data_IF_044009964828
#
_entry.id   IF_044009964828
#
_cell.length_a   1.000
_cell.length_b   1.000
_cell.length_c   1.000
_cell.angle_alpha   90.00
_cell.angle_beta   90.00
_cell.angle_gamma   90.00
#
_symmetry.space_group_name_H-M   'P 1'
#
loop_
_entity.id
_entity.type
_entity.pdbx_description
1 polymer ?
#
# COMPACT_ATOMS: atom_id res chain seq x y z
N UNK A 1 -38.37 21.88 -10.92
CA UNK A 1 -39.02 21.62 -9.46
C UNK A 1 -38.80 20.01 -9.21
N UNK A 2 -38.27 18.75 -10.23
CA UNK A 2 -37.74 17.82 -9.22
C UNK A 2 -36.24 17.77 -9.18
N UNK A 3 -35.35 19.19 -9.83
CA UNK A 3 -34.00 18.71 -9.36
C UNK A 3 -33.51 19.34 -7.77
N UNK A 4 -34.24 20.38 -7.50
CA UNK A 4 -34.70 20.78 -6.23
C UNK A 4 -35.35 20.04 -4.97
N UNK A 5 -36.75 19.09 -5.16
CA UNK A 5 -37.02 18.17 -4.51
C UNK A 5 -36.03 17.35 -4.65
N UNK A 6 -34.62 16.86 -5.60
CA UNK A 6 -34.39 15.26 -5.24
C UNK A 6 -32.92 16.42 -3.87
N UNK A 7 -32.23 17.69 -4.41
CA UNK A 7 -31.35 18.06 -3.33
C UNK A 7 -31.91 18.16 -1.98
N UNK A 8 -33.04 18.68 -1.61
CA UNK A 8 -33.43 19.03 -0.57
C UNK A 8 -33.84 17.73 0.03
N UNK A 9 -34.01 16.53 -0.63
CA UNK A 9 -34.10 15.37 0.07
C UNK A 9 -33.08 14.53 0.57
N UNK A 10 -31.94 15.04 -0.29
CA UNK A 10 -30.38 14.03 0.02
C UNK A 10 -29.84 15.36 0.36
N UNK A 11 -29.84 16.22 0.43
CA UNK A 11 -28.69 17.20 0.82
C UNK A 11 -29.46 17.56 2.58
N UNK A 12 -28.33 16.46 3.43
CA UNK A 12 -28.55 15.72 4.71
C UNK A 12 -27.41 14.79 5.12
N UNK A 13 -27.27 14.93 6.52
CA UNK A 13 -26.21 14.08 7.07
C UNK A 13 -26.34 12.89 6.41
N UNK A 14 -26.91 11.61 5.70
CA UNK A 14 -26.76 10.59 4.94
C UNK A 14 -26.42 10.88 3.42
N UNK A 15 -25.75 12.16 2.90
CA UNK A 15 -25.39 12.32 1.94
C UNK A 15 -23.71 11.98 1.96
N UNK A 16 -23.42 11.52 1.18
CA UNK A 16 -21.91 10.91 1.18
C UNK A 16 -21.07 11.80 -0.22
N UNK A 17 -21.72 12.08 -1.03
CA UNK A 17 -20.81 12.77 -2.13
C UNK A 17 -21.79 13.46 -3.11
N UNK A 18 -21.57 14.37 -3.62
CA UNK A 18 -21.94 14.99 -5.01
C UNK A 18 -20.89 15.41 -5.59
N UNK A 19 -20.97 15.33 -7.00
CA UNK A 19 -19.63 15.29 -7.98
C UNK A 19 -20.69 16.19 -9.41
N UNK A 20 -19.86 17.29 -9.51
CA UNK A 20 -20.54 18.26 -10.57
C UNK A 20 -19.34 18.41 -11.74
N UNK A 21 -19.71 18.21 -12.94
CA UNK A 21 -18.36 17.98 -14.24
C UNK A 21 -18.94 18.09 -15.04
N UNK A 22 -18.02 18.14 -15.94
CA UNK A 22 -18.69 18.96 -17.94
C UNK A 22 -18.88 20.03 -17.87
N UNK A 23 -18.36 20.76 -17.85
CA UNK A 23 -18.50 22.47 -17.83
C UNK A 23 -19.54 22.47 -19.27
N UNK A 24 -20.13 23.66 -18.97
CA UNK A 24 -20.09 24.36 -20.40
C UNK A 24 -19.44 25.55 -20.45
N UNK A 25 -19.15 25.30 -22.39
CA UNK A 25 -18.35 26.71 -22.62
C UNK A 25 -17.18 26.85 -21.31
N UNK A 26 -16.37 28.40 -21.58
CA UNK A 26 -15.19 28.47 -21.21
C UNK A 26 -14.92 28.73 -19.46
N UNK A 27 -15.83 27.86 -19.15
CA UNK A 27 -15.74 27.63 -17.27
C UNK A 27 -14.77 27.49 -16.46
N UNK A 28 -14.39 28.36 -15.61
CA UNK A 28 -12.91 28.38 -15.07
C UNK A 28 -13.07 26.92 -14.24
N UNK A 29 -14.37 26.91 -13.47
CA UNK A 29 -14.53 25.59 -13.04
C UNK A 29 -14.50 24.42 -13.56
N UNK A 30 -14.01 23.44 -13.34
CA UNK A 30 -13.86 22.34 -14.37
C UNK A 30 -14.62 21.25 -13.42
N UNK A 31 -14.49 20.82 -12.26
CA UNK A 31 -15.23 20.03 -11.81
C UNK A 31 -15.74 20.83 -9.85
N UNK A 32 -16.41 20.42 -9.82
CA UNK A 32 -17.09 20.42 -8.27
C UNK A 32 -17.55 19.36 -7.47
N UNK A 33 -16.80 19.11 -5.98
CA UNK A 33 -17.29 17.91 -5.34
C UNK A 33 -18.11 18.78 -3.89
N UNK A 34 -18.83 18.11 -3.70
CA UNK A 34 -20.02 18.34 -2.35
C UNK A 34 -20.12 17.49 -1.30
N UNK A 35 -19.25 17.66 0.03
CA UNK A 35 -19.23 15.98 1.19
C UNK A 35 -20.23 16.96 2.25
N UNK A 36 -21.11 16.56 3.14
CA UNK A 36 -21.40 16.75 4.64
C UNK A 36 -20.20 16.74 5.35
N UNK A 37 -19.77 17.97 6.18
CA UNK A 37 -18.45 18.03 6.96
C UNK A 37 -19.26 18.71 8.55
N UNK A 38 -19.10 18.04 10.06
CA UNK A 38 -19.60 18.73 11.06
C UNK A 38 -18.62 19.94 11.60
N UNK A 39 -18.48 20.98 11.72
CA UNK A 39 -18.22 21.85 12.20
C UNK A 39 -18.80 22.63 13.73
N UNK A 40 -17.58 22.63 14.64
CA UNK A 40 -18.34 23.22 16.16
C UNK A 40 -20.00 22.80 16.23
N UNK A 41 -20.27 21.30 16.09
CA UNK A 41 -21.22 20.72 16.03
C UNK A 41 -22.79 21.13 15.68
N UNK A 42 -22.32 21.77 14.15
CA UNK A 42 -23.13 22.32 12.87
C UNK A 42 -22.74 21.14 11.86
N UNK A 43 -23.67 21.00 11.14
CA UNK A 43 -23.90 20.05 10.00
C UNK A 43 -23.82 21.13 8.62
N UNK A 44 -22.73 21.42 8.18
CA UNK A 44 -22.24 22.04 7.09
C UNK A 44 -21.63 20.98 5.80
N UNK A 45 -22.05 21.74 4.35
CA UNK A 45 -21.59 21.29 3.47
C UNK A 45 -20.11 22.06 2.48
N UNK A 46 -18.62 21.14 2.60
CA UNK A 46 -17.95 21.16 2.24
C UNK A 46 -18.10 21.44 0.41
N UNK A 47 -17.76 22.35 0.06
CA UNK A 47 -17.80 22.58 -1.29
C UNK A 47 -16.40 22.91 -1.68
N UNK A 48 -15.62 22.23 -2.76
CA UNK A 48 -14.43 22.25 -3.57
C UNK A 48 -14.59 22.45 -4.96
N UNK A 49 -14.03 23.42 -5.31
CA UNK A 49 -14.34 23.71 -6.65
C UNK A 49 -12.59 23.44 -7.35
N UNK A 50 -12.78 22.80 -8.35
CA UNK A 50 -11.21 22.55 -9.23
C UNK A 50 -11.10 23.99 -10.49
N UNK A 51 -10.33 24.92 -10.25
CA UNK A 51 -9.84 25.99 -11.48
C UNK A 51 -8.58 25.28 -12.12
N UNK A 52 -8.11 24.98 -12.82
CA UNK A 52 -6.77 24.89 -13.12
C UNK A 52 -6.32 23.60 -12.55
N UNK A 53 -5.12 23.77 -11.72
CA UNK A 53 -4.08 23.28 -11.10
C UNK A 53 -4.89 23.21 -9.79
N UNK A 54 -5.71 24.10 -9.14
CA UNK A 54 -5.93 24.80 -8.36
C UNK A 54 -7.80 23.92 -7.12
N UNK A 55 -7.58 23.93 -6.20
CA UNK A 55 -8.50 23.22 -5.51
C UNK A 55 -8.75 24.88 -4.38
N UNK A 56 -10.45 25.21 -4.11
CA UNK A 56 -10.86 26.10 -3.57
C UNK A 56 -11.99 25.30 -2.89
N UNK A 57 -11.92 25.50 -1.25
CA UNK A 57 -12.74 25.66 -0.55
C UNK A 57 -13.90 25.96 0.14
N UNK A 58 -14.97 25.59 0.16
CA UNK A 58 -16.03 26.69 0.84
C UNK A 58 -16.88 25.91 1.91
N UNK A 59 -17.24 26.34 2.93
CA UNK A 59 -18.35 25.72 3.61
C UNK A 59 -19.59 26.46 3.62
N UNK A 60 -20.87 25.21 3.31
CA UNK A 60 -21.69 25.85 2.87
C UNK A 60 -22.85 25.45 4.19
N UNK A 61 -24.00 26.47 4.15
CA UNK A 61 -25.60 25.63 4.65
C UNK A 61 -26.13 24.93 3.40
N UNK A 62 -27.29 24.00 3.97
CA UNK A 62 -27.76 23.24 3.55
C UNK A 62 -28.45 23.96 1.88
N UNK A 63 -28.88 25.32 2.40
CA UNK A 63 -30.00 26.12 1.78
C UNK A 63 -28.96 26.69 0.41
N UNK A 64 -27.77 27.29 0.96
CA UNK A 64 -26.46 27.92 0.12
C UNK A 64 -26.26 26.48 -0.69
N UNK A 65 -26.16 25.46 -0.29
CA UNK A 65 -25.78 23.66 -1.20
C UNK A 65 -26.68 23.85 -2.03
N UNK A 66 -27.94 23.84 -2.11
CA UNK A 66 -28.67 23.95 -2.88
C UNK A 66 -28.98 24.74 -4.03
N UNK A 67 -29.03 26.29 -3.69
CA UNK A 67 -29.33 26.99 -4.85
C UNK A 67 -27.84 27.04 -5.18
N UNK A 68 -26.38 27.14 -4.77
CA UNK A 68 -25.62 26.91 -5.85
C UNK A 68 -25.34 25.87 -6.95
N UNK A 69 -25.65 24.56 -6.26
CA UNK A 69 -26.05 23.47 -7.19
C UNK A 69 -26.94 23.07 -8.16
N UNK A 70 -28.23 24.45 -8.10
CA UNK A 70 -29.06 24.69 -9.17
C UNK A 70 -28.66 25.29 -9.96
N UNK A 71 -28.16 26.76 -9.94
CA UNK A 71 -27.12 27.64 -10.42
C UNK A 71 -26.16 26.85 -11.57
N UNK A 72 -25.08 26.23 -11.08
CA UNK A 72 -24.33 25.62 -11.77
C UNK A 72 -24.96 24.27 -12.65
N UNK A 73 -26.25 23.77 -12.44
CA UNK A 73 -26.90 22.37 -13.52
C UNK A 73 -27.57 23.27 -14.35
N UNK A 74 -27.83 24.63 -13.83
CA UNK A 74 -28.80 25.04 -14.80
C UNK A 74 -27.71 25.85 -15.87
N UNK A 75 -26.75 26.21 -15.76
CA UNK A 75 -25.84 27.58 -16.34
C UNK A 75 -24.75 26.78 -17.02
N UNK A 76 -23.65 26.21 -15.92
CA UNK A 76 -22.23 25.89 -16.31
C UNK A 76 -22.01 24.50 -16.41
N UNK A 77 -22.78 23.34 -15.57
CA UNK A 77 -22.42 22.46 -16.24
C UNK A 77 -23.35 21.25 -17.03
N UNK A 78 -23.19 19.33 -17.27
CA UNK A 78 -23.90 19.30 -18.16
C UNK A 78 -24.22 18.32 -16.93
N UNK A 79 -23.56 17.36 -15.90
CA UNK A 79 -23.48 16.59 -15.52
C UNK A 79 -23.81 16.03 -13.85
N UNK A 80 -24.26 16.10 -13.01
CA UNK A 80 -24.20 15.71 -11.93
C UNK A 80 -24.02 14.38 -11.14
N UNK A 81 -23.66 13.89 -10.22
CA UNK A 81 -23.39 12.20 -9.43
C UNK A 81 -23.60 12.87 -7.93
N UNK A 82 -24.58 11.84 -7.77
CA UNK A 82 -25.17 12.22 -6.11
C UNK A 82 -25.23 10.76 -5.60
N UNK A 83 -24.46 10.46 -4.51
CA UNK A 83 -24.35 9.45 -3.41
C UNK A 83 -25.00 9.73 -2.37
N UNK A 84 -25.79 8.62 -1.67
CA UNK A 84 -26.70 9.09 -0.21
C UNK A 84 -26.74 7.71 0.42
N UNK A 85 -26.92 7.77 1.63
CA UNK A 85 -27.30 6.44 2.26
C UNK A 85 -28.38 6.21 1.60
N UNK A 86 -30.02 6.85 0.80
CA UNK A 86 -30.52 5.98 0.39
C UNK A 86 -30.48 5.94 -1.10
N UNK A 87 -30.03 7.09 -2.04
CA UNK A 87 -29.81 6.46 -3.34
C UNK A 87 -28.36 6.95 -4.35
N UNK A 88 -28.53 6.77 -5.28
CA UNK A 88 -27.96 7.13 -6.26
C UNK A 88 -28.35 7.75 -7.28
N UNK A 89 -28.22 8.97 -7.60
CA UNK A 89 -28.47 9.73 -9.05
C UNK A 89 -27.90 10.06 -9.79
N UNK A 90 -28.13 10.23 -10.99
CA UNK A 90 -27.68 11.56 -12.32
C UNK A 90 -28.33 12.35 -12.84
N UNK A 91 -27.74 12.84 -13.16
CA UNK A 91 -28.35 14.45 -13.40
C UNK A 91 -27.91 14.78 -14.66
N UNK A 92 -28.32 14.66 -16.04
CA UNK A 92 -28.04 14.99 -17.06
C UNK A 92 -28.93 16.29 -17.84
N UNK A 93 -28.00 16.95 -18.70
CA UNK A 93 -28.01 18.28 -18.98
C UNK A 93 -28.09 18.68 -20.87
N UNK A 94 -28.81 17.82 -21.34
CA UNK A 94 -28.45 18.28 -22.70
C UNK A 94 -28.10 19.46 -23.37
N UNK A 95 -27.55 19.51 -24.46
CA UNK A 95 -27.40 20.83 -24.98
C UNK A 95 -28.26 22.03 -25.30
N UNK A 96 -29.47 21.58 -25.24
CA UNK A 96 -31.10 22.33 -25.43
C UNK A 96 -31.38 22.62 -23.93
N UNK A 97 -30.80 22.60 -22.69
CA UNK A 97 -30.71 22.66 -21.45
C UNK A 97 -31.75 21.32 -20.70
N UNK A 98 -32.34 20.94 -21.12
CA UNK A 98 -33.01 19.89 -20.72
C UNK A 98 -32.64 18.99 -19.83
N UNK A 99 -33.14 18.55 -18.47
CA UNK A 99 -32.67 17.98 -17.48
C UNK A 99 -33.15 16.58 -17.33
N UNK A 100 -32.47 15.43 -17.21
CA UNK A 100 -32.73 14.19 -17.36
C UNK A 100 -32.27 13.64 -16.08
N UNK A 101 -33.27 13.22 -14.89
CA UNK A 101 -33.10 12.48 -13.51
C UNK A 101 -33.17 11.43 -13.60
N UNK A 102 -31.89 10.69 -13.31
CA UNK A 102 -31.97 8.89 -13.21
C UNK A 102 -31.69 9.03 -11.60
N UNK A 103 -32.62 8.38 -10.56
CA UNK A 103 -32.93 7.59 -9.32
C UNK A 103 -32.58 6.29 -9.32
N UNK A 104 -31.62 5.60 -8.57
CA UNK A 104 -31.59 4.12 -8.10
C UNK A 104 -31.34 4.29 -6.66
N UNK A 105 -32.44 3.22 -5.85
CA UNK A 105 -32.89 3.24 -4.76
C UNK A 105 -31.79 2.58 -3.98
N UNK A 106 -31.48 2.46 -3.42
CA UNK A 106 -30.84 1.51 -2.19
C UNK A 106 -31.08 0.24 -1.03
N UNK A 107 -31.15 -0.56 -0.95
CA UNK A 107 -31.49 -1.07 0.00
C UNK A 107 -31.60 -0.89 1.63
N UNK A 108 -32.39 -0.83 1.75
CA UNK A 108 -32.28 -0.31 3.67
C UNK A 108 -31.03 -1.31 4.39
N UNK A 109 -30.23 -0.53 5.20
CA UNK A 109 -29.32 -1.63 5.71
C UNK A 109 -27.77 -1.73 5.08
N UNK A 110 -27.88 -1.23 3.71
CA UNK A 110 -26.52 -0.97 3.09
C UNK A 110 -25.63 -0.33 3.27
N UNK A 111 -26.38 0.85 3.73
CA UNK A 111 -25.20 2.29 3.75
C UNK A 111 -24.24 2.60 4.99
N UNK A 112 -22.93 2.31 4.05
CA UNK A 112 -21.45 2.75 4.76
C UNK A 112 -21.84 4.23 6.03
N UNK A 113 -21.37 4.13 6.67
CA UNK A 113 -21.14 4.96 7.84
C UNK A 113 -20.83 6.37 7.34
N UNK A 114 -21.54 7.64 7.28
CA UNK A 114 -20.89 8.82 6.87
C UNK A 114 -19.84 9.41 7.51
N UNK A 115 -18.97 9.83 6.98
CA UNK A 115 -17.65 10.16 8.15
C UNK A 115 -18.00 12.04 7.59
N UNK A 116 -18.62 12.78 8.55
CA UNK A 116 -18.64 13.77 8.69
C UNK A 116 -17.32 14.86 9.33
N UNK A 117 -16.35 13.99 9.86
CA UNK A 117 -15.10 14.64 9.97
C UNK A 117 -14.42 15.87 9.23
N UNK A 118 -14.38 17.14 9.46
CA UNK A 118 -13.58 18.20 8.07
C UNK A 118 -12.66 17.95 7.95
N UNK A 119 -11.66 17.74 8.84
CA UNK A 119 -10.56 17.29 8.82
C UNK A 119 -10.21 15.53 8.95
N UNK A 120 -10.06 15.00 7.67
CA UNK A 120 -9.63 13.39 7.46
C UNK A 120 -8.51 12.90 8.00
N UNK A 121 -8.75 12.88 9.49
CA UNK A 121 -7.53 12.09 9.39
C UNK A 121 -7.40 10.84 9.04
N UNK A 122 -6.22 10.54 8.65
CA UNK A 122 -5.82 9.46 8.67
C UNK A 122 -6.21 8.39 9.35
N UNK A 123 -6.67 7.14 9.53
CA UNK A 123 -6.80 6.37 10.54
C UNK A 123 -5.50 5.05 10.45
N UNK A 124 -5.07 5.04 11.40
CA UNK A 124 -3.30 4.56 11.33
C UNK A 124 -3.84 3.41 11.89
N UNK A 125 -3.01 2.17 11.83
CA UNK A 125 -3.27 1.27 13.12
C UNK A 125 -2.92 1.31 14.44
N UNK A 126 -1.40 1.43 14.50
CA UNK A 126 -1.04 2.39 15.27
C UNK A 126 -1.43 3.79 15.69
N UNK A 127 -2.24 3.54 16.80
CA UNK A 127 -2.65 5.08 17.03
C UNK A 127 -2.11 6.17 17.64
N UNK A 128 -2.17 7.58 17.52
CA UNK A 128 -1.57 8.31 18.52
C UNK A 128 -2.77 8.62 19.57
N UNK A 129 -1.77 8.95 20.69
CA UNK A 129 -2.19 8.55 22.32
C UNK A 129 -2.52 7.28 23.26
N UNK A 130 -2.13 6.26 22.32
CA UNK A 130 -2.09 4.92 22.84
C UNK A 130 -0.16 4.65 23.07
N UNK A 131 0.22 4.66 24.22
CA UNK A 131 1.72 4.02 24.26
C UNK A 131 2.37 2.55 23.69
N UNK A 132 3.14 2.72 22.62
CA UNK A 132 3.88 1.58 22.21
C UNK A 132 5.00 1.23 22.77
N UNK A 133 5.37 0.42 23.23
CA UNK A 133 6.55 0.52 23.99
C UNK A 133 7.54 0.16 22.74
N UNK A 134 7.80 -0.34 22.08
CA UNK A 134 8.96 -0.27 21.06
C UNK A 134 9.21 1.65 20.12
N UNK A 135 7.96 1.87 19.74
CA UNK A 135 7.97 3.35 19.21
C UNK A 135 8.75 4.40 20.01
N UNK A 136 8.34 4.07 21.71
CA UNK A 136 9.16 4.97 22.91
C UNK A 136 10.59 4.99 22.50
N UNK A 137 11.14 3.37 22.87
CA UNK A 137 12.39 3.36 22.41
C UNK A 137 13.06 3.55 21.00
N UNK A 138 12.34 3.87 20.12
CA UNK A 138 12.73 4.42 19.05
C UNK A 138 12.64 5.52 18.78
N UNK A 139 12.26 6.15 19.77
CA UNK A 139 11.76 7.92 19.64
C UNK A 139 11.02 8.49 18.90
N UNK A 140 10.29 7.63 18.57
CA UNK A 140 8.77 7.77 17.57
C UNK A 140 7.73 8.19 18.07
N UNK A 141 7.76 7.93 19.32
CA UNK A 141 6.80 8.32 20.40
C UNK A 141 6.97 8.72 21.29
N UNK A 142 6.38 9.53 22.57
CA UNK A 142 6.38 9.96 23.43
C UNK A 142 5.90 8.70 24.74
N UNK A 143 5.85 8.99 26.10
CA UNK A 143 5.45 8.20 27.06
C UNK A 143 4.27 8.19 27.17
N UNK A 144 3.39 9.76 26.47
CA UNK A 144 2.27 9.84 26.64
C UNK A 144 1.49 9.21 25.35
N UNK A 145 1.88 8.44 24.51
CA UNK A 145 1.78 8.26 23.24
C UNK A 145 1.39 9.33 22.33
N UNK A 146 1.96 10.58 22.30
CA UNK A 146 1.80 11.50 21.52
C UNK A 146 3.07 11.29 20.26
N UNK A 147 2.87 11.35 18.91
CA UNK A 147 3.83 11.03 17.91
C UNK A 147 4.92 12.16 18.31
N UNK A 148 6.41 11.94 17.82
CA UNK A 148 7.60 13.08 17.84
C UNK A 148 7.64 13.77 16.51
N UNK A 149 7.46 14.73 16.51
CA UNK A 149 6.67 15.77 15.01
C UNK A 149 8.33 15.44 14.26
N UNK A 150 9.07 15.28 14.46
CA UNK A 150 10.83 14.69 13.87
C UNK A 150 10.80 13.80 13.16
N UNK A 151 9.85 12.84 13.25
CA UNK A 151 9.82 11.25 13.31
C UNK A 151 8.45 10.68 13.07
N UNK A 152 7.70 11.87 12.69
CA UNK A 152 6.51 11.32 11.91
C UNK A 152 6.18 10.50 10.68
N UNK A 153 7.31 10.81 9.31
CA UNK A 153 7.44 9.90 8.21
C UNK A 153 7.90 8.40 9.04
N UNK A 154 8.67 8.17 9.90
CA UNK A 154 9.05 7.14 10.23
C UNK A 154 7.44 6.43 10.83
N UNK A 155 6.90 7.11 11.90
CA UNK A 155 5.64 6.33 12.39
C UNK A 155 4.83 6.29 10.85
N UNK A 156 4.55 7.12 10.00
CA UNK A 156 4.16 6.48 8.67
C UNK A 156 4.36 5.73 8.03
N UNK A 157 5.63 5.22 8.10
CA UNK A 157 6.24 4.24 7.47
C UNK A 157 5.98 3.27 8.23
N UNK A 158 6.16 2.68 9.13
CA UNK A 158 5.52 1.77 10.28
C UNK A 158 4.06 1.64 9.94
N UNK A 159 3.22 2.53 9.71
CA UNK A 159 1.84 2.34 9.26
C UNK A 159 1.27 1.75 8.92
N UNK A 160 2.38 2.25 7.31
CA UNK A 160 2.22 1.86 5.71
C UNK A 160 2.53 0.21 5.69
N UNK A 161 3.74 -0.42 6.76
CA UNK A 161 4.11 -1.49 6.51
C UNK A 161 2.71 -2.50 6.97
N UNK A 162 2.59 -1.83 8.08
CA UNK A 162 1.18 -2.71 8.86
C UNK A 162 0.11 -2.97 8.00
N UNK A 163 -0.25 -1.45 7.12
CA UNK A 163 -1.21 -1.86 6.48
C UNK A 163 -1.29 -2.58 5.02
N UNK A 164 -0.27 -3.02 4.77
CA UNK A 164 0.22 -4.53 4.17
C UNK A 164 -0.24 -5.79 4.39
N UNK A 165 0.65 -5.42 6.21
CA UNK A 165 0.25 -7.11 6.91
C UNK A 165 -1.42 -7.09 7.02
N UNK A 166 -2.20 -5.95 6.89
CA UNK A 166 -3.52 -6.22 7.44
C UNK A 166 -3.96 -6.75 5.91
N UNK A 167 -3.69 -6.55 4.84
CA UNK A 167 -4.11 -6.98 3.77
C UNK A 167 -3.82 -8.17 3.53
N UNK A 168 -2.76 -8.56 3.66
CA UNK A 168 -2.04 -10.13 3.67
C UNK A 168 -3.18 -11.25 4.64
N UNK A 169 -3.42 -10.69 5.91
CA UNK A 169 -3.68 -11.57 7.20
C UNK A 169 -4.93 -12.63 6.84
N UNK A 170 -5.71 -12.52 6.01
CA UNK A 170 -6.68 -13.60 5.51
C UNK A 170 -6.28 -14.77 4.76
N UNK A 171 -4.96 -14.25 4.33
CA UNK A 171 -4.10 -15.31 3.46
C UNK A 171 -3.05 -16.51 4.78
N UNK A 172 -3.15 -15.73 6.04
CA UNK A 172 -2.34 -16.58 7.09
C UNK A 172 -3.52 -17.49 7.88
N UNK A 173 -3.25 -18.52 8.75
CA UNK A 173 -3.26 -19.43 8.96
C UNK A 173 -3.99 -18.59 10.54
N UNK A 174 -5.07 -18.86 10.74
CA UNK A 174 -5.99 -18.56 11.62
C UNK A 174 -6.35 -19.28 12.90
N UNK A 175 -6.02 -20.33 12.90
CA UNK A 175 -6.47 -21.74 14.17
C UNK A 175 -5.34 -22.18 14.77
N UNK A 176 -3.73 -21.76 14.37
CA UNK A 176 -2.35 -22.29 14.96
C UNK A 176 -1.41 -21.44 14.46
N UNK A 177 -0.41 -21.51 15.37
CA UNK A 177 0.75 -20.68 15.29
C UNK A 177 1.43 -20.14 13.72
N UNK A 178 1.48 -18.78 13.54
CA UNK A 178 2.15 -18.30 12.35
C UNK A 178 3.46 -18.27 12.70
N UNK A 179 4.33 -18.88 11.59
CA UNK A 179 5.60 -18.96 11.92
C UNK A 179 5.99 -17.63 10.66
N UNK A 180 7.05 -16.80 11.00
CA UNK A 180 6.99 -15.46 10.20
C UNK A 180 8.98 -15.64 10.42
N UNK A 181 9.82 -15.21 9.33
CA UNK A 181 10.84 -15.15 9.39
C UNK A 181 11.26 -13.97 8.67
N UNK A 182 12.39 -13.19 9.19
CA UNK A 182 12.55 -11.63 8.29
C UNK A 182 14.14 -11.44 8.24
N UNK A 183 14.48 -11.88 6.84
CA UNK A 183 15.72 -12.09 6.32
C UNK A 183 16.19 -10.43 6.32
N UNK A 184 17.67 -9.74 6.81
CA UNK A 184 18.10 -8.64 7.23
C UNK A 184 17.45 -7.50 7.94
N UNK A 185 17.13 -8.07 8.94
CA UNK A 185 16.42 -7.38 10.02
C UNK A 185 16.73 -5.95 10.35
N UNK A 186 18.33 -6.12 10.58
CA UNK A 186 18.71 -4.73 10.67
C UNK A 186 18.27 -4.37 12.30
N UNK A 187 17.99 -3.14 12.54
CA UNK A 187 17.39 -2.61 13.97
C UNK A 187 16.06 -3.04 14.16
N UNK A 188 15.62 -3.75 13.44
CA UNK A 188 14.31 -4.68 13.42
C UNK A 188 13.02 -3.65 14.08
N UNK A 189 12.86 -2.68 13.72
CA UNK A 189 11.35 -1.86 14.30
C UNK A 189 10.26 -2.34 13.54
N UNK A 190 10.47 -2.73 12.40
CA UNK A 190 9.06 -3.46 11.67
C UNK A 190 8.72 -4.98 11.75
N UNK A 191 10.15 -5.60 12.40
CA UNK A 191 9.58 -6.82 12.92
C UNK A 191 8.84 -6.49 14.41
N UNK A 192 9.90 -6.10 15.53
CA UNK A 192 8.81 -5.19 16.26
C UNK A 192 7.29 -4.89 15.88
N UNK A 193 7.39 -4.00 15.04
CA UNK A 193 5.96 -3.47 14.55
C UNK A 193 5.40 -4.85 14.28
N UNK A 194 5.50 -5.42 13.71
CA UNK A 194 4.95 -7.12 12.43
C UNK A 194 4.36 -8.13 14.14
N UNK A 195 5.13 -8.18 15.43
CA UNK A 195 4.87 -8.84 16.53
C UNK A 195 3.92 -8.23 17.42
N UNK A 196 4.03 -6.79 17.04
CA UNK A 196 3.13 -6.16 18.17
C UNK A 196 1.91 -6.06 17.35
N UNK A 197 1.37 -6.08 16.21
CA UNK A 197 0.36 -5.68 15.34
C UNK A 197 -0.20 -7.25 15.52
N UNK A 198 0.61 -8.63 15.10
CA UNK A 198 -0.47 -10.02 15.55
C UNK A 198 -0.53 -10.22 17.20
N UNK A 199 0.66 -10.21 17.83
CA UNK A 199 -0.01 -10.61 18.98
C UNK A 199 -1.01 -9.81 19.67
N UNK A 200 -0.47 -8.52 19.90
CA UNK A 200 -1.09 -7.39 20.68
C UNK A 200 -2.63 -6.62 20.38
N UNK A 201 -2.41 -6.76 18.76
CA UNK A 201 -3.46 -6.30 18.46
C UNK A 201 -4.32 -6.78 17.79
N UNK A 202 -4.14 -8.47 16.98
CA UNK A 202 -4.79 -9.08 16.16
C UNK A 202 -5.14 -10.24 17.20
N UNK A 203 -4.22 -10.61 18.11
CA UNK A 203 -4.13 -11.54 19.41
C UNK A 203 -4.26 -12.52 18.82
N UNK A 204 -3.57 -12.96 17.43
CA UNK A 204 -2.96 -13.91 17.25
C UNK A 204 -1.61 -14.69 17.58
N UNK A 205 -1.67 -16.24 17.94
CA UNK A 205 -0.08 -16.80 17.81
C UNK A 205 0.27 -16.85 16.84
N UNK A 206 1.87 -16.60 17.27
CA UNK A 206 2.91 -15.53 16.40
C UNK A 206 3.99 -16.14 16.76
N UNK A 207 5.04 -16.44 15.88
CA UNK A 207 6.66 -16.90 16.01
C UNK A 207 7.70 -16.58 15.24
N UNK A 208 8.20 -15.22 15.15
CA UNK A 208 8.86 -14.36 14.84
C UNK A 208 10.22 -14.69 14.83
N UNK A 209 10.92 -14.88 13.75
CA UNK A 209 12.71 -15.00 13.65
C UNK A 209 12.81 -14.11 12.72
N UNK A 210 13.85 -13.13 13.33
CA UNK A 210 14.58 -11.81 12.68
C UNK A 210 15.66 -12.89 12.38
N UNK A 211 16.65 -12.57 11.19
CA UNK A 211 17.94 -13.18 10.97
C UNK A 211 18.88 -11.49 10.30
N UNK A 212 20.03 -11.76 11.43
CA UNK A 212 21.01 -10.72 10.56
C UNK A 212 22.32 -11.33 10.57
N UNK A 213 23.43 -10.30 9.98
CA UNK A 213 24.70 -10.78 10.13
C UNK A 213 25.55 -9.99 11.53
N UNK A 214 24.82 -9.17 12.03
CA UNK A 214 25.76 -8.32 12.88
C UNK A 214 25.28 -8.63 14.19
N UNK A 215 26.38 -9.38 15.24
CA UNK A 215 26.35 -9.93 16.35
C UNK A 215 25.58 -9.26 16.85
N UNK A 216 26.17 -7.77 17.64
CA UNK A 216 25.43 -6.44 17.88
C UNK A 216 24.33 -5.69 17.83
N UNK A 217 23.64 -6.03 16.63
CA UNK A 217 22.61 -5.75 16.48
C UNK A 217 21.56 -7.05 16.62
N UNK A 218 22.07 -8.64 16.50
CA UNK A 218 21.06 -9.40 17.75
C UNK A 218 20.76 -8.74 18.72
N UNK A 219 22.39 -9.20 19.54
CA UNK A 219 22.15 -9.03 20.93
C UNK A 219 20.81 -7.54 21.67
N UNK A 220 21.21 -6.59 20.94
CA UNK A 220 20.25 -5.82 21.21
C UNK A 220 18.77 -5.36 21.01
N UNK A 221 18.54 -6.48 19.71
CA UNK A 221 17.31 -6.86 19.40
C UNK A 221 16.87 -7.79 20.03
N UNK A 222 16.98 -9.09 20.79
CA UNK A 222 16.81 -9.69 22.00
C UNK A 222 16.97 -8.90 22.96
N UNK A 223 17.73 -8.09 23.61
CA UNK A 223 17.32 -7.20 25.06
C UNK A 223 16.26 -6.43 24.94
N UNK A 224 15.73 -5.86 23.67
CA UNK A 224 14.32 -5.35 23.31
C UNK A 224 13.34 -6.28 23.51
N UNK A 225 13.50 -7.33 22.93
CA UNK A 225 12.01 -8.70 23.08
C UNK A 225 12.25 -8.89 24.36
N UNK A 226 13.17 -9.20 25.20
CA UNK A 226 12.47 -9.40 26.30
C UNK A 226 12.53 -8.46 27.41
N UNK A 227 12.42 -7.05 27.02
CA UNK A 227 12.33 -6.13 27.69
C UNK A 227 10.86 -5.70 27.61
N UNK A 228 9.97 -6.03 26.16
CA UNK A 228 8.63 -5.96 25.89
C UNK A 228 7.86 -7.58 26.34
N UNK A 229 8.16 -8.53 26.87
CA UNK A 229 7.52 -9.36 27.16
C UNK A 229 7.24 -10.39 25.96
N UNK A 230 8.07 -10.09 24.82
CA UNK A 230 7.78 -10.81 23.43
C UNK A 230 8.38 -11.76 23.52
N UNK A 231 7.73 -13.14 24.47
CA UNK A 231 8.88 -14.12 24.21
C UNK A 231 8.44 -15.42 22.92
N UNK A 232 7.60 -14.62 22.08
CA UNK A 232 7.68 -15.63 20.59
C UNK A 232 9.01 -14.93 19.54
N UNK A 233 9.37 -13.63 19.74
CA UNK A 233 10.29 -13.09 19.01
C UNK A 233 11.68 -13.20 19.45
N UNK A 234 12.42 -13.86 18.05
CA UNK A 234 13.69 -14.32 18.44
C UNK A 234 14.63 -13.71 16.79
N UNK A 235 15.68 -13.64 17.36
CA UNK A 235 16.88 -12.77 16.90
C UNK A 235 18.29 -13.66 16.63
N UNK A 236 18.75 -14.22 16.08
CA UNK A 236 19.33 -15.21 15.18
C UNK A 236 20.46 -14.46 14.32
N UNK A 237 21.92 -14.56 14.87
CA UNK A 237 22.95 -14.55 14.12
C UNK A 237 22.68 -15.32 12.84
N UNK A 238 22.81 -14.91 11.41
CA UNK A 238 23.11 -16.02 10.44
C UNK A 238 22.69 -15.11 9.00
N UNK A 239 23.16 -15.99 7.72
CA UNK A 239 23.49 -15.78 6.55
C UNK A 239 22.04 -16.46 6.16
N UNK A 240 21.06 -15.87 5.61
CA UNK A 240 20.43 -16.34 5.28
C UNK A 240 20.24 -17.60 3.52
N UNK A 241 21.28 -18.16 3.09
CA UNK A 241 21.51 -19.03 2.28
C UNK A 241 22.06 -20.17 3.45
N UNK A 242 22.47 -19.73 4.30
CA UNK A 242 22.90 -21.60 5.17
C UNK A 242 21.74 -21.62 6.21
N UNK A 243 20.75 -20.71 6.11
CA UNK A 243 19.70 -21.12 7.24
C UNK A 243 18.95 -22.39 6.55
N UNK A 244 18.75 -23.27 8.30
CA UNK A 244 18.31 -24.56 7.82
C UNK A 244 17.34 -24.71 8.91
N UNK A 245 16.88 -23.43 9.49
CA UNK A 245 16.09 -23.80 11.14
C UNK A 245 14.72 -24.25 11.04
N UNK A 246 14.19 -24.18 9.98
CA UNK A 246 12.81 -24.69 9.64
C UNK A 246 12.04 -25.05 8.43
N UNK A 247 11.77 -26.23 8.41
CA UNK A 247 10.82 -27.05 7.11
C UNK A 247 9.58 -26.15 6.48
N UNK A 248 9.22 -25.36 7.66
CA UNK A 248 7.57 -24.70 7.15
C UNK A 248 7.81 -23.13 7.53
N UNK A 249 7.32 -22.61 6.60
CA UNK A 249 7.02 -20.94 7.39
C UNK A 249 5.83 -20.48 6.75
N UNK A 250 5.08 -19.92 7.00
CA UNK A 250 3.86 -19.05 6.67
C UNK A 250 4.12 -17.78 5.99
N UNK A 251 5.00 -16.79 6.55
CA UNK A 251 5.29 -15.83 5.76
C UNK A 251 6.73 -15.45 5.95
N UNK A 252 7.19 -14.76 4.94
CA UNK A 252 8.49 -14.35 5.07
C UNK A 252 9.01 -13.09 4.16
N UNK A 253 9.55 -12.16 4.97
CA UNK A 253 9.97 -10.83 4.76
C UNK A 253 11.44 -10.55 5.18
N UNK A 254 11.60 -9.61 3.92
CA UNK A 254 12.87 -9.46 2.89
C UNK A 254 13.01 -7.74 2.94
N UNK A 255 13.29 -6.61 3.81
CA UNK A 255 13.07 -5.22 3.75
C UNK A 255 14.53 -4.50 3.43
N UNK A 256 15.63 -5.58 4.16
CA UNK A 256 16.81 -4.73 3.89
C UNK A 256 17.66 -5.89 3.30
N UNK A 257 17.69 -7.04 2.65
CA UNK A 257 18.68 -7.99 2.10
C UNK A 257 19.07 -7.34 0.87
N UNK A 258 20.39 -7.02 0.27
CA UNK A 258 21.01 -6.32 -0.67
C UNK A 258 21.62 -7.51 -1.50
N UNK A 259 20.67 -6.79 -3.02
CA UNK A 259 21.20 -7.90 -4.03
C UNK A 259 20.98 -9.13 -4.16
N UNK A 260 21.65 -9.92 -4.16
CA UNK A 260 21.38 -11.33 -4.65
C UNK A 260 21.08 -11.69 -3.51
N UNK A 261 21.28 -11.59 -1.88
CA UNK A 261 20.76 -12.10 -0.87
C UNK A 261 18.96 -11.52 -0.50
N UNK A 262 18.87 -10.98 -1.20
CA UNK A 262 17.08 -10.90 -1.71
C UNK A 262 17.00 -12.52 -2.27
N UNK A 263 17.75 -12.74 -3.15
CA UNK A 263 17.41 -13.91 -3.91
C UNK A 263 17.33 -15.01 -3.43
N UNK A 264 18.11 -15.36 -2.18
CA UNK A 264 18.18 -16.39 -2.12
C UNK A 264 17.01 -16.28 -0.59
N UNK A 265 16.84 -15.32 -0.14
CA UNK A 265 15.63 -15.10 0.70
C UNK A 265 14.70 -15.52 -0.05
N UNK A 266 14.25 -15.37 -1.23
CA UNK A 266 12.70 -15.59 -2.18
C UNK A 266 12.89 -17.35 -2.78
N UNK A 267 13.98 -17.26 -2.79
CA UNK A 267 14.27 -19.14 -3.03
C UNK A 267 13.97 -19.79 -1.73
N UNK A 268 14.25 -19.74 -0.71
CA UNK A 268 14.31 -20.14 0.45
C UNK A 268 12.41 -19.98 0.76
N UNK A 269 11.90 -18.75 0.60
CA UNK A 269 10.61 -18.52 0.15
C UNK A 269 9.42 -19.64 -0.46
N UNK A 270 9.75 -19.99 -1.36
CA UNK A 270 9.51 -20.81 -2.28
C UNK A 270 9.79 -22.20 -1.62
N UNK A 271 10.99 -22.68 -1.59
CA UNK A 271 11.56 -23.87 -0.61
C UNK A 271 10.27 -24.40 0.32
N UNK A 272 10.21 -23.29 1.09
CA UNK A 272 9.59 -23.88 2.67
C UNK A 272 7.73 -23.73 1.93
N UNK A 273 7.78 -23.43 1.20
CA UNK A 273 5.93 -22.91 0.55
C UNK A 273 5.49 -22.12 1.14
N UNK A 274 6.13 -20.66 1.74
CA UNK A 274 5.36 -19.97 2.06
C UNK A 274 4.64 -19.48 1.73
N UNK A 275 3.32 -19.30 2.49
CA UNK A 275 2.11 -18.13 2.05
C UNK A 275 2.22 -16.99 1.45
N UNK A 276 2.75 -16.13 2.39
CA UNK A 276 3.00 -15.04 1.62
C UNK A 276 4.66 -14.14 1.50
N UNK A 277 5.02 -13.69 0.79
CA UNK A 277 6.40 -13.29 0.78
C UNK A 277 5.85 -11.77 0.86
N UNK A 278 6.68 -10.80 1.58
CA UNK A 278 7.00 -9.08 1.39
C UNK A 278 8.61 -8.66 0.81
N UNK A 279 9.00 -8.72 -0.27
CA UNK A 279 10.11 -8.17 -0.20
C UNK A 279 10.48 -7.01 -1.06
N UNK A 280 11.33 -6.27 -0.34
CA UNK A 280 11.88 -4.91 -0.90
C UNK A 280 13.39 -4.76 -1.29
N UNK A 281 13.53 -4.68 -2.29
CA UNK A 281 15.11 -4.91 -2.48
C UNK A 281 15.88 -3.07 -2.44
N UNK A 282 16.48 -2.98 -1.45
CA UNK A 282 17.75 -2.21 -1.74
C UNK A 282 18.89 -1.38 -2.55
N UNK A 283 19.12 -2.82 -3.21
CA UNK A 283 20.25 -2.61 -3.97
C UNK A 283 19.92 -3.63 -5.10
N UNK A 284 20.47 -3.35 -6.38
CA UNK A 284 20.30 -4.67 -7.65
C UNK A 284 21.47 -4.35 -8.27
N UNK A 285 22.74 -4.69 -7.27
CA UNK A 285 23.75 -4.69 -8.71
C UNK A 285 24.06 -5.59 -9.61
N UNK A 286 23.62 -6.84 -8.86
CA UNK A 286 23.79 -8.10 -9.95
C UNK A 286 23.50 -7.48 -11.68
N UNK A 287 22.28 -6.93 -11.74
CA UNK A 287 21.32 -6.69 -13.15
C UNK A 287 22.05 -5.54 -13.32
N UNK A 288 23.06 -4.12 -12.50
CA UNK A 288 23.07 -3.46 -13.15
C UNK A 288 24.72 -3.27 -14.00
N UNK A 289 25.13 -4.23 -13.49
CA UNK A 289 26.26 -4.90 -13.67
C UNK A 289 26.47 -5.16 -15.24
N UNK A 290 24.96 -6.16 -15.18
CA UNK A 290 24.95 -7.09 -16.63
C UNK A 290 24.37 -6.75 -17.54
N UNK A 291 23.56 -5.87 -17.50
CA UNK A 291 22.63 -5.17 -18.23
C UNK A 291 22.95 -4.80 -19.54
N UNK A 292 22.86 -4.60 -20.74
CA UNK A 292 23.21 -4.41 -21.54
C UNK A 292 22.31 -4.88 -22.92
N UNK A 293 21.90 -3.65 -23.92
CA UNK A 293 21.09 -3.41 -24.86
C UNK A 293 21.25 -2.56 -26.32
N UNK A 294 21.01 -3.09 -27.16
CA UNK A 294 21.98 -2.34 -28.27
C UNK A 294 21.22 -1.30 -28.65
N UNK A 295 19.62 -0.99 -28.38
CA UNK A 295 18.87 0.14 -28.75
C UNK A 295 18.72 1.19 -27.96
N UNK A 296 19.11 0.81 -26.94
CA UNK A 296 18.99 1.50 -25.19
C UNK A 296 20.02 1.79 -24.91
N UNK A 297 21.15 1.46 -25.20
CA UNK A 297 22.48 2.19 -25.68
C UNK A 297 22.55 3.51 -25.02
N UNK A 298 22.28 4.46 -26.02
CA UNK A 298 22.54 5.80 -25.94
C UNK A 298 21.92 6.42 -24.83
N UNK A 299 21.03 5.32 -24.32
CA UNK A 299 20.40 5.86 -22.82
C UNK A 299 20.76 5.29 -21.50
N UNK A 300 21.09 3.82 -21.66
CA UNK A 300 21.80 3.24 -20.77
C UNK A 300 23.14 3.98 -20.19
N UNK A 301 23.63 4.76 -21.22
CA UNK A 301 25.11 5.66 -21.61
C UNK A 301 25.12 6.55 -20.31
N UNK A 302 23.97 6.93 -19.72
CA UNK A 302 23.71 7.50 -18.66
C UNK A 302 23.82 6.69 -17.01
N UNK A 303 25.27 6.48 -16.36
CA UNK A 303 24.87 5.41 -15.42
C UNK A 303 23.28 5.56 -14.39
N UNK A 304 22.98 7.19 -14.46
CA UNK A 304 21.82 6.97 -13.34
C UNK A 304 20.87 6.53 -13.87
N UNK A 305 20.82 6.42 -15.48
CA UNK A 305 19.81 5.69 -16.12
C UNK A 305 19.96 3.99 -16.10
N UNK A 306 20.96 3.89 -16.30
CA UNK A 306 21.31 2.49 -16.11
C UNK A 306 20.98 1.85 -14.47
N UNK A 307 21.32 2.84 -13.90
CA UNK A 307 21.20 1.74 -11.88
C UNK A 307 19.05 1.63 -12.30
N UNK A 308 18.58 3.00 -12.47
CA UNK A 308 16.86 2.85 -12.51
C UNK A 308 16.18 1.76 -13.13
N UNK A 309 16.91 1.68 -14.24
CA UNK A 309 16.26 0.51 -15.45
C UNK A 309 17.31 -0.65 -14.52
N UNK A 310 18.31 -1.11 -14.23
CA UNK A 310 18.36 -2.42 -13.89
C UNK A 310 17.63 -2.60 -12.68
N UNK A 311 17.25 -1.68 -11.63
CA UNK A 311 16.63 -2.31 -10.78
C UNK A 311 15.05 -2.40 -10.76
N UNK A 312 14.49 -1.78 -11.97
CA UNK A 312 13.19 -1.72 -12.50
C UNK A 312 13.29 -3.28 -13.29
N UNK A 313 14.19 -3.73 -13.73
CA UNK A 313 14.41 -4.87 -14.27
C UNK A 313 14.45 -6.33 -13.46
N UNK A 314 15.30 -6.27 -12.36
CA UNK A 314 15.96 -6.82 -11.16
C UNK A 314 14.34 -6.97 -10.43
N UNK A 315 13.49 -6.31 -10.30
CA UNK A 315 12.37 -6.63 -9.17
C UNK A 315 10.99 -6.87 -10.18
N UNK A 316 11.04 -6.52 -11.47
CA UNK A 316 10.03 -7.24 -12.48
C UNK A 316 10.66 -8.62 -12.69
N UNK A 317 11.29 -9.05 -12.75
CA UNK A 317 12.13 -10.79 -13.28
C UNK A 317 11.97 -11.37 -12.06
N UNK A 318 12.39 -10.74 -10.75
CA UNK A 318 11.69 -11.51 -9.50
C UNK A 318 10.09 -11.94 -9.45
N UNK A 319 9.26 -10.59 -9.40
CA UNK A 319 8.15 -11.14 -9.65
C UNK A 319 7.60 -12.06 -10.48
N UNK A 320 7.87 -11.97 -11.91
CA UNK A 320 7.96 -12.70 -12.83
C UNK A 320 8.24 -14.42 -12.07
N UNK A 321 9.46 -14.72 -11.95
CA UNK A 321 10.24 -15.96 -11.27
C UNK A 321 8.80 -16.15 -9.91
N UNK A 322 8.65 -15.39 -9.30
CA UNK A 322 7.51 -15.90 -8.14
C UNK A 322 6.37 -16.19 -9.15
N UNK A 323 5.44 -15.59 -10.02
CA UNK A 323 5.07 -16.31 -10.36
C UNK A 323 4.66 -17.13 -10.70
N UNK A 324 5.51 -17.44 -11.69
CA UNK A 324 6.22 -19.24 -12.27
C UNK A 324 6.41 -20.18 -10.90
N UNK A 325 6.61 -19.70 -9.77
CA UNK A 325 6.73 -20.58 -8.71
C UNK A 325 5.41 -20.26 -8.37
N UNK A 326 4.12 -20.12 -8.48
CA UNK A 326 2.73 -20.25 -8.12
C UNK A 326 2.41 -19.47 -7.31
N UNK A 327 2.97 -18.21 -7.22
CA UNK A 327 2.51 -16.82 -5.85
C UNK A 327 1.63 -15.91 -7.34
N UNK A 328 0.80 -15.54 -6.66
CA UNK A 328 -0.12 -14.16 -7.23
C UNK A 328 1.23 -13.27 -7.14
N UNK A 329 1.53 -12.24 -7.56
CA UNK A 329 2.25 -11.16 -7.54
C UNK A 329 1.62 -9.74 -7.42
N UNK A 330 1.93 -8.16 -6.94
CA UNK A 330 1.91 -7.31 -6.96
C UNK A 330 3.25 -6.25 -6.37
N UNK A 331 3.60 -5.56 -7.81
CA UNK A 331 4.54 -5.11 -7.34
C UNK A 331 3.99 -3.25 -7.05
N UNK A 332 4.42 -2.96 -5.26
CA UNK A 332 3.64 -1.79 -4.61
C UNK A 332 4.15 -0.57 -4.29
N UNK A 333 4.32 0.64 -4.29
CA UNK A 333 5.04 1.69 -3.35
C UNK A 333 5.26 1.06 -1.82
N UNK A 334 6.42 1.10 -1.13
CA UNK A 334 5.88 0.78 0.02
C UNK A 334 6.27 2.17 0.88
N UNK A 335 7.05 3.07 0.75
CA UNK A 335 7.49 4.13 1.33
C UNK A 335 7.07 6.12 0.03
N UNK A 336 6.78 7.13 -0.13
CA UNK A 336 6.79 7.61 -0.65
C UNK A 336 8.37 8.04 -1.74
N UNK A 337 8.47 8.09 -2.75
CA UNK A 337 9.63 8.72 -3.55
C UNK A 337 10.08 10.19 -3.40
N UNK A 338 9.59 10.42 -2.57
CA UNK A 338 10.32 11.59 -1.91
C UNK A 338 11.67 11.45 -1.05
N UNK A 339 11.23 10.13 -0.40
CA UNK A 339 12.20 9.37 0.38
C UNK A 339 13.73 8.47 0.15
N UNK A 340 13.12 7.98 -0.78
CA UNK A 340 13.80 7.07 -1.99
C UNK A 340 13.35 6.51 -3.07
N UNK A 341 14.22 6.26 -4.36
CA UNK A 341 13.89 6.11 -5.21
C UNK A 341 13.51 4.45 -5.38
N UNK A 342 13.87 3.55 -4.30
CA UNK A 342 13.93 2.37 -4.08
C UNK A 342 13.08 1.81 -3.12
N UNK A 343 12.18 1.83 -3.71
CA UNK A 343 10.87 2.06 -2.76
C UNK A 343 9.53 1.06 -2.87
N UNK A 344 9.90 -0.06 -3.90
CA UNK A 344 8.72 -1.09 -4.30
C UNK A 344 8.89 -2.10 -3.52
N UNK A 345 7.56 -2.38 -3.19
CA UNK A 345 7.38 -3.98 -2.17
C UNK A 345 6.87 -4.86 -3.53
N UNK A 346 7.62 -5.74 -3.44
CA UNK A 346 7.22 -6.82 -4.10
C UNK A 346 6.11 -7.85 -2.88
N UNK A 347 4.83 -7.88 -2.70
CA UNK A 347 4.07 -8.81 -2.45
C UNK A 347 3.64 -10.39 -3.20
N UNK A 348 3.74 -11.13 -3.14
CA UNK A 348 3.04 -12.39 -3.27
C UNK A 348 2.79 -13.63 -2.37
N UNK A 349 1.59 -13.92 -3.17
CA UNK A 349 0.69 -14.79 -2.25
C UNK A 349 0.49 -16.20 -3.21
N UNK A 350 0.89 -17.16 -2.21
CA UNK A 350 0.55 -18.23 -2.90
C UNK A 350 -0.79 -19.11 -3.09
N UNK A 351 -0.82 -19.13 -4.62
CA UNK A 351 -2.24 -19.78 -5.15
C UNK A 351 -1.97 -21.24 -5.03
N UNK A 352 -1.30 -21.87 -5.68
CA UNK A 352 -0.93 -23.01 -6.84
C UNK A 352 0.37 -23.60 -7.02
N UNK A 353 0.75 -24.94 -6.98
CA UNK A 353 1.65 -25.01 -7.27
C UNK A 353 2.59 -24.70 -8.53
N UNK A 354 4.03 -24.35 -8.52
CA UNK A 354 4.98 -23.83 -9.77
C UNK A 354 5.42 -24.57 -10.64
N UNK A 355 5.72 -24.30 -11.29
CA UNK A 355 6.58 -24.94 -12.74
C UNK A 355 8.17 -24.69 -12.24
N UNK A 356 9.09 -25.35 -12.18
CA UNK A 356 10.93 -25.57 -12.31
C UNK A 356 10.78 -24.84 -14.19
N UNK A 357 10.09 -24.97 -15.05
CA UNK A 357 10.17 -24.42 -15.95
C UNK A 357 10.02 -23.21 -16.40
N UNK A 358 11.51 -22.18 -16.91
CA UNK A 358 11.40 -20.89 -16.97
C UNK A 358 10.23 -21.03 -18.50
N UNK A 359 9.66 -19.80 -18.08
CA UNK A 359 8.42 -19.15 -19.14
C UNK A 359 9.70 -18.72 -20.16
N UNK A 360 9.08 -19.14 -21.24
CA UNK A 360 9.87 -18.49 -23.02
C UNK A 360 9.84 -17.08 -22.69
N UNK A 361 9.33 -16.36 -22.76
CA UNK A 361 8.34 -14.81 -22.48
C UNK A 361 9.76 -14.11 -21.62
N UNK A 362 9.71 -14.83 -20.31
CA UNK A 362 10.94 -14.05 -19.55
C UNK A 362 12.63 -14.76 -19.85
N UNK A 363 12.08 -16.18 -20.11
CA UNK A 363 14.11 -16.35 -21.11
C UNK A 363 14.53 -14.90 -21.82
N UNK A 364 13.09 -15.05 -23.22
CA UNK A 364 13.02 -13.89 -24.16
C UNK A 364 13.60 -12.35 -23.74
N UNK A 365 13.10 -12.32 -22.55
CA UNK A 365 13.15 -10.55 -21.80
C UNK A 365 14.80 -10.89 -21.32
N UNK A 366 15.19 -11.84 -20.57
CA UNK A 366 16.09 -11.93 -20.06
C UNK A 366 17.69 -12.12 -21.08
N UNK A 367 17.49 -12.62 -22.25
CA UNK A 367 18.22 -12.30 -23.66
C UNK A 367 18.23 -11.03 -24.36
N UNK A 368 17.11 -10.29 -24.37
CA UNK A 368 17.05 -9.05 -25.14
C UNK A 368 18.25 -7.99 -23.99
N UNK A 369 18.08 -8.13 -22.87
CA UNK A 369 18.57 -7.45 -21.95
C UNK A 369 20.17 -8.25 -21.52
N UNK A 370 20.46 -9.19 -22.19
CA UNK A 370 21.51 -10.39 -21.77
C UNK A 370 21.78 -9.78 -19.85
N UNK A 371 20.70 -10.45 -19.39
CA UNK A 371 21.13 -10.26 -17.86
C UNK A 371 20.95 -11.88 -17.63
N UNK A 372 21.54 -12.20 -16.26
CA UNK A 372 21.39 -13.19 -16.00
C UNK A 372 20.80 -13.25 -14.61
N UNK A 373 19.69 -13.04 -13.44
CA UNK A 373 19.29 -13.30 -12.44
C UNK A 373 19.62 -14.24 -11.58
N UNK A 374 20.69 -14.50 -10.59
CA UNK A 374 20.93 -15.34 -9.57
C UNK A 374 19.30 -15.77 -9.13
N UNK A 375 18.40 -15.25 -8.69
CA UNK A 375 16.93 -16.11 -8.57
C UNK A 375 16.58 -17.13 -10.20
N UNK A 376 16.98 -16.69 -11.14
CA UNK A 376 16.81 -17.35 -12.23
C UNK A 376 17.06 -18.66 -12.02
N UNK A 377 18.28 -18.70 -11.97
CA UNK A 377 19.60 -19.60 -11.59
C UNK A 377 18.67 -21.19 -10.22
N UNK A 378 18.14 -20.53 -9.40
CA UNK A 378 17.77 -20.65 -7.89
C UNK A 378 16.67 -21.38 -8.08
N UNK A 379 15.22 -21.10 -8.81
CA UNK A 379 14.14 -21.59 -9.14
C UNK A 379 13.94 -22.18 -10.35
N UNK A 380 14.55 -22.33 -11.25
CA UNK A 380 14.68 -23.22 -12.35
C UNK A 380 15.83 -24.63 -12.28
N UNK A 381 15.04 -25.35 -13.13
CA UNK A 381 16.03 -26.76 -12.93
C UNK A 381 17.02 -25.74 -15.06
N UNK A 382 18.15 -26.62 -14.15
CA UNK A 382 19.09 -26.33 -15.32
C UNK A 382 18.45 -27.06 -16.80
N UNK A 383 18.09 -26.29 -17.74
CA UNK A 383 18.13 -27.16 -19.28
C UNK A 383 19.41 -28.28 -19.60
N UNK A 384 19.43 -29.93 -19.01
CA UNK A 384 20.58 -30.13 -19.54
C UNK A 384 20.91 -30.22 -20.91
N UNK A 385 22.51 -30.30 -21.26
CA UNK A 385 22.28 -30.07 -23.14
C UNK A 385 22.14 -31.09 -23.59
#
# INVERSE_FOLDING_TARGET
MELQKLLQDEIREGLYRITISGPRGDSEVSKVRIRPVEIKGKLLFQCQETVGTKEFHKNMTKDDAITRISDWMNGTFKQMQLESDTCTASVLVSKKGTMTIKKKPHMKGTGKPVNLAHNRKKRYILEEGIPVPFLQDLGVMTKEGKIVRTRYDKFRQINRFLEFIEDILPQLPSDREITILDFGCGKSYLTFAMYYYFRELKKLDVNIIGLDLKEDVIAICNGLAEKYGYEKLHFYQGDIASYTGRDEVDMVVTLHACDTATDYALEKAVKWNAKVILSVSCCQHELNRQIANKELYPIMDYGILKERMAALLTDGIRAKLLENAGYETQILEFIDMEHTPKNLLIRAVKRQEGSKKLPEELKACMEAYHVKPTLADLLTEKEEP
#
